data_IF_643481117000
#
_entry.id   IF_643481117000
#
_cell.length_a   1.000
_cell.length_b   1.000
_cell.length_c   1.000
_cell.angle_alpha   90.00
_cell.angle_beta   90.00
_cell.angle_gamma   90.00
#
_symmetry.space_group_name_H-M   'P 1'
#
loop_
_entity.id
_entity.type
_entity.pdbx_description
1 polymer ?
#
# COMPACT_ATOMS: atom_id res chain seq x y z
N UNK A 1 -8.53 -1.11 12.77
CA UNK A 1 -10.41 -0.94 11.93
C UNK A 1 -10.71 -0.02 11.11
N UNK A 2 -9.64 1.20 11.53
CA UNK A 2 -9.87 2.42 10.08
C UNK A 2 -9.38 2.54 9.25
N UNK A 3 -8.02 1.78 9.10
CA UNK A 3 -7.88 1.74 7.24
C UNK A 3 -8.75 0.49 6.56
N UNK A 4 -9.09 -0.47 7.49
CA UNK A 4 -10.60 -1.58 6.88
C UNK A 4 -11.59 -0.61 6.66
N UNK A 5 -12.24 0.31 6.86
CA UNK A 5 -13.18 1.10 6.72
C UNK A 5 -12.76 1.90 5.74
N UNK A 6 -11.99 2.76 5.65
CA UNK A 6 -11.51 3.06 4.34
C UNK A 6 -11.32 2.72 3.24
N UNK A 7 -10.83 1.08 3.19
CA UNK A 7 -10.08 0.52 2.10
C UNK A 7 -11.88 -0.16 1.41
N UNK A 8 -12.46 -0.97 2.73
CA UNK A 8 -13.57 -1.27 1.81
C UNK A 8 -14.49 -0.43 1.10
N UNK A 9 -14.61 0.64 1.92
CA UNK A 9 -15.82 1.97 0.76
C UNK A 9 -14.96 1.16 -0.83
N UNK A 10 -13.79 2.00 -0.84
CA UNK A 10 -12.85 1.75 -2.51
C UNK A 10 -13.25 0.52 -2.88
N UNK A 11 -13.34 -0.86 -2.34
CA UNK A 11 -13.52 -1.96 -2.65
C UNK A 11 -14.97 -2.24 -2.85
N UNK A 12 -15.90 -1.89 -2.14
CA UNK A 12 -17.65 -1.95 -2.54
C UNK A 12 -17.96 -1.01 -3.89
N UNK A 13 -16.91 -0.11 -3.90
CA UNK A 13 -17.53 1.00 -4.95
C UNK A 13 -16.49 0.27 -6.60
N UNK A 14 -15.90 -0.58 -6.29
CA UNK A 14 -14.51 -1.04 -7.53
C UNK A 14 -15.33 -1.60 -7.95
N UNK A 15 -16.21 -2.63 -6.92
CA UNK A 15 -16.50 -4.01 -7.46
C UNK A 15 -17.71 -3.98 -7.98
N UNK A 16 -18.77 -2.90 -7.52
CA UNK A 16 -20.21 -2.68 -8.11
C UNK A 16 -19.82 -1.63 -9.71
N UNK A 17 -18.55 -1.15 -9.83
CA UNK A 17 -18.37 -0.66 -11.14
C UNK A 17 -17.99 -1.75 -12.05
N UNK A 18 -16.91 -2.54 -11.41
CA UNK A 18 -16.69 -4.28 -12.32
C UNK A 18 -18.16 -4.71 -12.76
N UNK A 19 -18.94 -5.04 -12.12
CA UNK A 19 -20.20 -5.38 -11.81
C UNK A 19 -21.36 -4.67 -13.21
N UNK A 20 -20.50 -3.52 -13.23
CA UNK A 20 -21.19 -2.49 -14.65
C UNK A 20 -20.52 -2.71 -15.59
N UNK A 21 -19.82 -3.92 -15.74
CA UNK A 21 -19.03 -3.75 -17.08
C UNK A 21 -18.06 -3.01 -17.36
N UNK A 22 -17.57 -1.92 -16.19
CA UNK A 22 -16.42 -0.96 -16.22
C UNK A 22 -15.05 -1.57 -16.21
N UNK A 23 -13.77 -1.19 -17.11
CA UNK A 23 -12.67 -2.03 -16.79
C UNK A 23 -12.09 -0.81 -15.40
N UNK A 24 -12.29 -1.42 -14.10
CA UNK A 24 -11.75 -0.61 -12.85
C UNK A 24 -10.36 -1.02 -12.40
N UNK A 25 -9.71 -0.16 -12.65
CA UNK A 25 -8.39 -0.09 -11.61
C UNK A 25 -8.50 0.19 -10.32
N UNK A 26 -8.02 -0.30 -9.44
CA UNK A 26 -8.29 -0.27 -8.09
C UNK A 26 -6.85 -0.73 -7.57
N UNK A 27 -5.51 0.32 -7.76
CA UNK A 27 -3.96 -0.06 -6.91
C UNK A 27 -4.26 0.17 -5.18
N UNK A 28 -3.10 -0.04 -5.10
CA UNK A 28 -2.67 -0.07 -3.67
C UNK A 28 -1.02 0.16 -3.69
N UNK A 29 -0.42 1.02 -2.81
CA UNK A 29 1.07 1.47 -2.89
C UNK A 29 1.07 1.41 -1.20
N UNK A 30 2.34 2.04 -1.26
CA UNK A 30 2.78 2.16 0.24
C UNK A 30 3.98 3.31 0.41
N UNK A 31 3.51 4.07 1.25
CA UNK A 31 3.55 5.94 1.25
C UNK A 31 4.94 4.88 2.80
N UNK A 32 6.18 5.11 1.95
CA UNK A 32 7.13 4.07 2.74
C UNK A 32 8.44 4.83 3.02
N UNK A 33 8.68 5.88 2.76
CA UNK A 33 9.73 7.19 3.74
C UNK A 33 9.01 7.58 4.29
N UNK A 34 9.83 8.99 4.71
CA UNK A 34 9.58 9.80 5.92
C UNK A 34 9.73 9.04 7.58
N UNK A 35 9.06 10.49 8.27
CA UNK A 35 9.09 10.36 9.96
C UNK A 35 8.36 9.39 10.32
N UNK A 36 6.97 8.70 9.74
CA UNK A 36 6.17 7.60 10.34
C UNK A 36 6.85 6.12 10.63
N UNK A 37 7.64 5.75 8.84
CA UNK A 37 8.79 4.62 9.26
C UNK A 37 9.40 4.76 10.11
N UNK A 38 10.21 6.12 9.71
CA UNK A 38 11.64 5.95 10.70
C UNK A 38 11.37 5.96 12.10
N UNK A 39 10.58 7.09 12.33
CA UNK A 39 10.62 7.17 13.94
C UNK A 39 9.68 5.91 14.64
N UNK A 40 8.92 5.02 13.79
CA UNK A 40 8.68 3.56 14.26
C UNK A 40 10.02 2.35 14.20
N UNK A 41 10.73 3.03 13.12
CA UNK A 41 11.80 1.49 13.03
C UNK A 41 12.87 1.88 14.34
N UNK A 42 13.16 3.26 14.36
CA UNK A 42 13.73 3.97 15.78
C UNK A 42 13.80 3.37 16.86
N UNK A 43 12.19 3.86 16.97
CA UNK A 43 11.53 3.44 18.52
C UNK A 43 11.44 1.77 18.64
N UNK A 44 11.90 0.86 17.95
CA UNK A 44 12.13 -0.32 17.67
C UNK A 44 13.38 -1.00 17.43
N UNK A 45 14.41 0.03 17.24
CA UNK A 45 15.53 -0.59 17.27
C UNK A 45 16.25 -0.98 16.15
N UNK A 46 15.33 -1.06 14.78
CA UNK A 46 15.62 -2.06 13.53
C UNK A 46 16.17 -0.83 12.55
N UNK A 47 16.49 -1.35 11.45
CA UNK A 47 16.89 -0.85 10.28
C UNK A 47 15.42 -0.38 9.80
N UNK A 48 15.05 1.05 9.40
CA UNK A 48 13.93 1.17 8.43
C UNK A 48 13.74 0.67 7.18
N UNK A 49 14.32 0.59 6.78
CA UNK A 49 14.40 -0.64 5.42
C UNK A 49 13.26 -1.83 5.92
N UNK A 50 14.27 -2.31 6.85
CA UNK A 50 14.05 -3.62 7.25
C UNK A 50 12.03 -3.82 7.83
N UNK A 51 12.24 -2.53 8.93
CA UNK A 51 10.97 -2.07 9.25
C UNK A 51 9.73 -2.05 8.43
N UNK A 52 10.17 -1.14 7.35
CA UNK A 52 8.71 -0.94 6.40
C UNK A 52 8.88 -2.22 5.51
N UNK A 53 9.63 -2.73 5.06
CA UNK A 53 9.24 -4.09 3.79
C UNK A 53 8.34 -5.05 4.85
N UNK A 54 9.00 -5.49 6.02
CA UNK A 54 8.35 -6.13 7.09
C UNK A 54 6.77 -5.81 7.69
N UNK A 55 6.39 -4.53 7.53
CA UNK A 55 5.46 -4.08 7.92
C UNK A 55 4.31 -3.94 6.41
N UNK A 56 4.75 -3.81 5.18
CA UNK A 56 4.47 -4.46 3.92
C UNK A 56 4.04 -5.44 4.23
N UNK A 57 4.74 -6.48 3.84
CA UNK A 57 4.45 -7.65 3.96
C UNK A 57 3.28 -8.21 5.14
N UNK A 58 3.30 -7.45 6.28
CA UNK A 58 2.40 -8.01 6.67
C UNK A 58 0.98 -7.22 6.45
N UNK A 59 1.08 -5.88 6.49
CA UNK A 59 0.03 -5.30 5.93
C UNK A 59 -0.78 -5.91 4.57
N UNK A 60 -0.06 -6.28 3.70
CA UNK A 60 -0.45 -6.84 2.48
C UNK A 60 -1.33 -8.08 2.22
N UNK A 61 -0.40 -9.06 3.63
CA UNK A 61 -1.32 -10.10 3.78
C UNK A 61 -2.78 -9.77 4.88
N UNK A 62 -2.63 -8.94 5.55
CA UNK A 62 -3.92 -8.60 6.56
C UNK A 62 -5.06 -8.22 4.99
N UNK A 63 -4.93 -7.02 4.18
CA UNK A 63 -5.23 -6.64 2.68
C UNK A 63 -6.17 -7.95 1.89
N UNK A 64 -5.29 -9.05 1.50
CA UNK A 64 -5.61 -10.30 0.98
C UNK A 64 -6.64 -11.00 1.58
N UNK A 65 -6.28 -11.44 2.76
CA UNK A 65 -7.56 -11.99 3.93
C UNK A 65 -8.57 -11.07 4.28
N UNK A 66 -8.55 -9.82 3.68
CA UNK A 66 -10.03 -9.29 3.42
C UNK A 66 -10.67 -9.21 2.61
N UNK A 67 -10.11 -10.05 1.57
CA UNK A 67 -11.03 -10.01 0.15
C UNK A 67 -10.77 -8.83 -0.68
N UNK A 68 -9.59 -7.47 -0.15
CA UNK A 68 -9.90 -6.77 -0.75
C UNK A 68 -9.26 -6.50 -2.99
N UNK A 69 -9.85 -6.52 -3.75
CA UNK A 69 -9.58 -6.57 -4.93
C UNK A 69 -8.64 -5.75 -5.60
N UNK A 70 -7.94 -5.67 -5.30
CA UNK A 70 -6.49 -4.19 -5.61
C UNK A 70 -5.60 -5.23 -6.51
N UNK A 71 -5.57 -4.57 -7.74
CA UNK A 71 -4.51 -4.96 -8.83
C UNK A 71 -2.97 -4.92 -8.26
N UNK A 72 -2.38 -6.04 -7.85
CA UNK A 72 -1.08 -6.36 -7.30
C UNK A 72 -0.33 -6.27 -8.07
N UNK A 73 -0.47 -6.43 -9.55
CA UNK A 73 0.31 -6.17 -10.31
C UNK A 73 0.73 -4.67 -10.54
N UNK A 74 0.34 -3.57 -9.96
CA UNK A 74 0.42 -2.22 -10.20
C UNK A 74 0.79 -1.64 -8.49
N UNK A 75 1.17 -2.51 -7.27
CA UNK A 75 1.53 -2.17 -6.48
C UNK A 75 3.28 -1.06 -7.01
N UNK A 76 2.97 -0.62 -5.71
CA UNK A 76 4.46 0.51 -5.57
C UNK A 76 4.93 0.98 -4.08
N UNK A 77 6.24 1.02 -4.14
CA UNK A 77 6.53 1.73 -2.59
C UNK A 77 7.55 2.63 -2.60
N UNK A 78 6.88 3.68 -1.77
CA UNK A 78 7.89 5.35 -2.27
C UNK A 78 9.54 4.93 -2.38
N UNK A 79 9.82 4.31 -1.20
CA UNK A 79 10.81 4.05 -0.84
C UNK A 79 11.76 3.61 -1.87
N UNK A 80 11.04 2.95 -2.91
CA UNK A 80 12.13 2.18 -4.06
C UNK A 80 12.68 3.14 -4.70
N UNK A 81 14.11 2.51 -5.48
CA UNK A 81 14.76 3.32 -5.87
C UNK A 81 14.12 3.47 -7.38
N UNK A 82 13.16 2.67 -8.15
CA UNK A 82 12.16 2.99 -8.97
C UNK A 82 11.40 3.57 -9.58
N UNK A 83 10.59 4.15 -7.74
CA UNK A 83 9.71 5.04 -7.61
C UNK A 83 10.78 6.32 -7.23
N UNK A 84 11.41 6.65 -6.36
CA UNK A 84 11.77 7.96 -5.98
C UNK A 84 12.71 8.61 -7.18
N UNK A 85 13.31 7.83 -8.24
CA UNK A 85 14.39 8.30 -9.46
C UNK A 85 13.43 9.14 -10.10
N UNK A 86 11.89 9.29 -10.05
CA UNK A 86 10.98 10.11 -10.60
C UNK A 86 10.98 11.47 -9.96
N UNK A 87 10.94 11.23 -8.47
CA UNK A 87 10.95 12.65 -7.74
C UNK A 87 12.36 13.34 -8.03
N UNK A 88 13.39 12.69 -8.18
CA UNK A 88 14.56 13.53 -8.06
C UNK A 88 14.70 13.67 -9.45
N UNK A 89 14.12 13.17 -10.57
CA UNK A 89 14.36 13.93 -11.93
C UNK A 89 13.28 14.83 -12.33
N UNK A 90 11.86 15.49 -11.52
CA UNK A 90 11.02 16.15 -11.59
C UNK A 90 11.92 16.97 -10.82
#
# INVERSE_FOLDING_TARGET
MGHVRNYTIGDVISRFQRMLGKNVMQPMGWDAFGLPAENAAIKNKVAPAKWTYENVDYMKGQLKRLGFGYDWNRELATCRPEYYRWEQWF
#
